data_IF_466512753321
#
_entry.id   IF_466512753321
#
_cell.length_a   1.000
_cell.length_b   1.000
_cell.length_c   1.000
_cell.angle_alpha   90.00
_cell.angle_beta   90.00
_cell.angle_gamma   90.00
#
_symmetry.space_group_name_H-M   'P 1'
#
loop_
_entity.id
_entity.type
_entity.pdbx_description
1 polymer ?
#
# COMPACT_ATOMS: atom_id res chain seq x y z
N UNK A 1 6.71 31.57 3.78
CA UNK A 1 6.85 30.02 2.89
C UNK A 1 5.40 29.30 3.08
N UNK A 2 4.94 29.40 4.63
CA UNK A 2 4.05 28.56 4.97
C UNK A 2 2.36 28.89 4.47
N UNK A 3 2.44 29.93 4.27
CA UNK A 3 1.12 30.15 4.19
C UNK A 3 0.46 30.08 2.69
N UNK A 4 0.78 29.34 1.49
CA UNK A 4 0.60 28.97 0.39
C UNK A 4 0.10 27.39 0.28
N UNK A 5 0.53 26.75 1.10
CA UNK A 5 0.19 25.44 1.28
C UNK A 5 -1.16 25.10 1.79
N UNK A 6 -1.92 26.10 2.75
CA UNK A 6 -3.35 25.82 3.21
C UNK A 6 -4.50 25.57 2.18
N UNK A 7 -4.66 26.08 0.80
CA UNK A 7 -5.84 26.07 0.29
C UNK A 7 -5.22 25.25 -1.09
N UNK A 8 -4.67 24.05 -1.07
CA UNK A 8 -4.01 23.05 -2.37
C UNK A 8 -5.10 22.28 -2.25
N UNK A 9 -5.89 21.71 -2.85
CA UNK A 9 -6.45 20.41 -2.46
C UNK A 9 -5.61 18.80 -2.80
N UNK A 10 -4.46 19.42 -2.66
CA UNK A 10 -3.66 18.39 -2.69
C UNK A 10 -3.11 17.72 -1.41
N UNK A 11 -3.28 16.30 -1.52
CA UNK A 11 -3.07 15.43 -0.40
C UNK A 11 -1.77 14.85 -0.44
N UNK A 12 -0.74 14.99 -1.72
CA UNK A 12 0.51 14.12 -1.47
C UNK A 12 1.05 15.35 -2.33
N UNK A 13 2.43 15.91 -1.99
CA UNK A 13 3.31 16.32 -2.77
C UNK A 13 4.71 15.87 -2.11
N UNK A 14 5.50 15.45 -3.98
CA UNK A 14 6.18 15.04 -3.27
C UNK A 14 7.20 15.96 -4.71
N UNK A 15 8.86 16.24 -3.54
CA UNK A 15 9.15 17.25 -4.06
C UNK A 15 10.84 17.04 -4.51
N UNK A 16 11.44 16.65 -5.58
CA UNK A 16 12.59 16.69 -5.96
C UNK A 16 13.20 15.00 -4.93
N UNK A 17 12.12 13.96 -5.71
CA UNK A 17 12.24 12.71 -4.28
C UNK A 17 13.95 12.12 -5.67
N UNK A 18 14.74 11.33 -4.62
CA UNK A 18 15.70 10.80 -5.43
C UNK A 18 16.30 9.56 -3.62
N UNK A 19 15.98 8.15 -4.46
CA UNK A 19 16.05 7.06 -4.48
C UNK A 19 17.49 6.26 -4.87
N UNK A 20 18.61 6.32 -3.94
CA UNK A 20 20.16 5.29 -4.65
C UNK A 20 20.32 4.23 -3.46
N UNK A 21 20.28 3.09 -3.95
CA UNK A 21 20.74 2.04 -3.33
C UNK A 21 22.48 2.02 -3.42
N UNK A 22 23.04 2.18 -2.51
CA UNK A 22 24.32 1.68 -2.45
C UNK A 22 25.06 0.32 -2.15
N UNK A 23 25.63 -0.26 -2.87
CA UNK A 23 26.24 -1.69 -2.96
C UNK A 23 27.50 -1.72 -2.68
N UNK A 24 28.08 -3.21 -2.02
CA UNK A 24 29.73 -2.56 -2.17
C UNK A 24 30.70 -2.23 -3.04
N UNK A 25 29.84 -2.33 -4.41
CA UNK A 25 30.87 -2.55 -6.00
C UNK A 25 30.04 -1.56 -6.70
N UNK A 26 29.14 -0.50 -6.43
CA UNK A 26 28.49 0.24 -6.99
C UNK A 26 26.89 0.99 -6.28
N UNK A 27 26.92 2.21 -6.92
CA UNK A 27 25.09 3.02 -6.78
C UNK A 27 24.63 2.66 -7.48
N UNK A 28 23.38 2.07 -7.14
CA UNK A 28 22.01 2.15 -8.38
C UNK A 28 21.33 3.12 -7.83
N UNK A 29 20.78 4.34 -8.86
CA UNK A 29 19.49 5.13 -8.63
C UNK A 29 18.50 4.07 -9.20
N UNK A 30 17.48 4.42 -8.43
CA UNK A 30 16.25 4.22 -8.19
C UNK A 30 15.50 4.96 -9.23
N UNK A 31 15.71 6.07 -8.06
CA UNK A 31 14.44 7.40 -8.56
C UNK A 31 15.47 8.55 -8.26
N UNK A 32 15.09 9.41 -9.65
CA UNK A 32 16.29 10.75 -9.57
C UNK A 32 14.92 11.66 -9.79
N UNK A 33 15.16 12.73 -8.99
CA UNK A 33 14.08 14.07 -8.70
C UNK A 33 12.87 13.76 -9.43
N UNK A 34 12.38 13.31 -8.54
CA UNK A 34 11.22 13.11 -9.32
C UNK A 34 9.82 14.09 -8.23
N UNK A 35 9.15 15.06 -9.38
CA UNK A 35 8.48 15.50 -8.44
C UNK A 35 6.49 14.89 -9.13
N UNK A 36 5.75 15.03 -8.02
CA UNK A 36 4.46 14.78 -8.28
C UNK A 36 4.10 15.42 -7.21
N UNK A 37 2.24 15.87 -7.62
CA UNK A 37 1.28 16.35 -6.96
C UNK A 37 0.24 15.62 -7.42
N UNK A 38 -0.28 14.90 -5.78
CA UNK A 38 -1.49 14.35 -5.90
C UNK A 38 -2.84 14.89 -5.52
N UNK A 39 -4.02 15.17 -6.16
CA UNK A 39 -5.34 15.75 -5.55
C UNK A 39 -6.12 14.87 -5.00
N UNK A 40 -6.80 15.06 -4.32
CA UNK A 40 -8.24 14.85 -3.52
C UNK A 40 -8.83 13.79 -4.57
N UNK A 41 -8.96 12.41 -4.64
CA UNK A 41 -10.03 12.22 -5.41
C UNK A 41 -9.27 11.40 -6.72
N UNK A 42 -8.60 11.86 -7.19
CA UNK A 42 -7.29 11.45 -8.03
C UNK A 42 -6.66 9.93 -8.29
N UNK A 43 -7.16 10.06 -9.22
CA UNK A 43 -6.70 8.04 -9.88
C UNK A 43 -5.14 8.48 -10.44
N UNK A 44 -4.25 7.46 -10.10
CA UNK A 44 -2.50 7.93 -10.81
C UNK A 44 -1.89 6.50 -11.39
N UNK A 45 -2.00 6.61 -12.41
CA UNK A 45 -1.09 5.43 -13.02
C UNK A 45 0.35 5.45 -13.50
N UNK A 46 1.08 4.77 -12.11
CA UNK A 46 2.52 4.71 -12.75
C UNK A 46 3.14 3.41 -13.76
N UNK A 47 3.38 4.45 -14.76
CA UNK A 47 3.27 3.35 -16.31
C UNK A 47 5.65 3.50 -16.03
N UNK A 48 5.91 2.40 -16.45
CA UNK A 48 7.78 2.24 -16.70
C UNK A 48 7.93 0.92 -17.07
N UNK A 49 9.09 0.25 -17.63
CA UNK A 49 9.68 -1.01 -17.47
C UNK A 49 10.03 -1.59 -16.20
N UNK A 50 10.36 -2.70 -16.12
CA UNK A 50 10.85 -3.55 -14.70
C UNK A 50 11.72 -2.60 -14.62
N UNK A 51 11.88 -2.64 -12.99
CA UNK A 51 13.42 -1.98 -12.43
C UNK A 51 13.16 -0.69 -12.78
N UNK A 52 12.59 0.25 -13.38
CA UNK A 52 12.27 1.76 -13.12
C UNK A 52 12.18 2.14 -11.97
N UNK A 53 11.53 1.82 -10.43
CA UNK A 53 11.73 2.28 -9.22
C UNK A 53 10.18 2.49 -9.00
N UNK A 54 9.25 2.00 -9.91
CA UNK A 54 7.76 1.99 -9.00
C UNK A 54 7.65 1.43 -7.95
N UNK A 55 7.60 0.33 -7.86
CA UNK A 55 7.65 -0.59 -6.33
C UNK A 55 8.69 0.48 -4.84
N UNK A 56 9.56 0.78 -5.73
CA UNK A 56 10.45 1.18 -4.50
C UNK A 56 9.93 2.88 -4.26
N UNK A 57 9.25 3.36 -5.22
CA UNK A 57 8.34 5.01 -5.02
C UNK A 57 7.22 4.76 -4.01
N UNK A 58 6.08 3.35 -4.29
CA UNK A 58 5.38 3.03 -3.67
C UNK A 58 5.92 2.52 -2.06
N UNK A 59 7.07 1.88 -2.32
CA UNK A 59 7.72 1.81 -0.75
C UNK A 59 7.97 2.64 0.28
N UNK A 60 8.43 3.83 -0.43
CA UNK A 60 8.79 5.04 0.39
C UNK A 60 7.58 5.25 0.74
N UNK A 61 6.91 5.75 -0.27
CA UNK A 61 5.34 6.69 0.04
C UNK A 61 4.31 5.70 1.39
N UNK A 62 4.60 4.36 1.45
CA UNK A 62 4.27 3.83 2.77
C UNK A 62 4.91 3.91 3.81
N UNK A 63 6.03 4.50 3.82
CA UNK A 63 7.17 4.78 4.66
C UNK A 63 7.70 3.05 4.80
N UNK A 64 7.96 1.78 3.94
CA UNK A 64 8.39 0.82 4.35
C UNK A 64 10.22 1.03 3.73
N UNK A 65 9.89 2.01 3.38
CA UNK A 65 11.75 2.37 2.84
C UNK A 65 12.03 3.90 2.92
N UNK A 66 13.66 4.19 3.05
CA UNK A 66 13.67 5.60 3.55
C UNK A 66 14.34 6.14 1.86
N UNK A 67 13.43 6.93 1.68
CA UNK A 67 14.39 8.33 0.67
C UNK A 67 16.05 8.63 0.50
N UNK A 68 16.60 8.57 -0.31
CA UNK A 68 17.63 9.21 -0.03
C UNK A 68 17.80 10.93 -0.24
N UNK A 69 16.87 11.69 -1.17
CA UNK A 69 16.95 13.07 -0.88
C UNK A 69 15.63 13.24 -1.50
N UNK A 70 14.83 14.87 -1.41
CA UNK A 70 14.00 15.32 -1.73
C UNK A 70 12.86 15.17 -0.83
N UNK A 71 11.87 15.71 -0.90
CA UNK A 71 10.48 16.09 0.62
C UNK A 71 9.79 15.42 0.03
N UNK A 72 8.68 14.76 0.49
CA UNK A 72 7.34 14.03 0.84
C UNK A 72 6.27 15.08 1.93
N UNK A 73 5.90 15.29 1.30
CA UNK A 73 4.69 15.86 2.19
C UNK A 73 3.08 16.11 2.11
N UNK A 74 2.56 15.79 3.32
CA UNK A 74 1.37 15.37 3.24
C UNK A 74 0.52 16.49 3.84
N UNK A 75 0.00 17.59 3.12
CA UNK A 75 -1.03 19.23 3.59
C UNK A 75 -1.76 18.84 4.64
N UNK A 76 -2.23 18.02 4.39
CA UNK A 76 -3.64 17.69 5.59
C UNK A 76 -3.45 16.37 6.53
N UNK A 77 -1.77 16.63 7.06
CA UNK A 77 -1.59 15.32 7.69
C UNK A 77 -1.61 14.01 6.65
N UNK A 78 -0.36 12.86 7.74
CA UNK A 78 -0.44 11.66 7.03
C UNK A 78 -1.86 10.90 6.94
N UNK A 79 -1.96 10.83 6.05
CA UNK A 79 -3.33 9.56 5.71
C UNK A 79 -3.08 8.41 6.03
N UNK A 80 -4.17 7.63 6.53
CA UNK A 80 -3.95 6.15 6.23
C UNK A 80 -3.82 5.41 4.96
N UNK A 81 -2.83 5.16 4.69
CA UNK A 81 -2.38 4.35 3.47
C UNK A 81 -2.21 2.93 3.52
N UNK A 82 -3.09 2.15 2.67
CA UNK A 82 -3.02 1.12 2.36
C UNK A 82 -2.36 0.80 1.41
N UNK A 83 -1.37 -0.46 1.44
CA UNK A 83 -0.02 -0.83 0.84
C UNK A 83 -0.13 -2.31 -0.05
N UNK A 84 -0.95 -2.58 -0.96
CA UNK A 84 -1.06 -3.65 -1.80
C UNK A 84 0.17 -3.92 -2.66
N UNK A 85 1.13 -5.41 -2.21
CA UNK A 85 2.03 -5.61 -2.95
C UNK A 85 1.77 -6.69 -4.09
N UNK A 86 2.81 -6.42 -5.13
CA UNK A 86 2.24 -7.24 -6.38
C UNK A 86 2.15 -9.31 -6.25
N UNK A 87 2.90 -9.45 -5.09
CA UNK A 87 1.99 -10.66 -4.65
C UNK A 87 1.72 -11.10 -3.13
N UNK A 88 0.58 -12.36 -3.17
CA UNK A 88 -0.09 -11.89 -2.32
C UNK A 88 0.83 -12.33 -0.91
N UNK A 89 0.26 -11.46 0.49
CA UNK A 89 1.52 -11.86 1.59
C UNK A 89 0.51 -12.42 2.74
N UNK A 90 -0.66 -13.32 2.27
CA UNK A 90 -1.41 -14.02 2.98
C UNK A 90 -0.44 -15.39 3.97
N UNK A 91 -0.50 -14.93 5.41
CA UNK A 91 -0.43 -16.19 6.35
C UNK A 91 -0.89 -17.55 5.92
N UNK A 92 0.33 -18.37 5.77
CA UNK A 92 -0.12 -19.61 5.06
C UNK A 92 -0.86 -20.60 6.33
N UNK A 93 -0.38 -20.23 7.37
CA UNK A 93 -0.91 -20.45 8.81
C UNK A 93 -1.98 -20.47 9.20
N UNK A 94 -2.78 -19.16 9.26
CA UNK A 94 -3.92 -18.66 9.31
C UNK A 94 -5.34 -19.10 7.94
N UNK A 95 -6.22 -19.22 8.57
CA UNK A 95 -7.32 -19.35 8.16
C UNK A 95 -7.52 -17.75 6.76
N UNK A 96 -9.14 -17.88 5.46
CA UNK A 96 -9.04 -16.59 5.11
C UNK A 96 -9.46 -15.79 5.82
N UNK A 97 -10.35 -16.31 7.08
CA UNK A 97 -11.07 -14.58 7.66
C UNK A 97 -9.82 -14.07 8.47
N UNK A 98 -9.07 -15.36 8.75
CA UNK A 98 -8.16 -14.75 10.09
C UNK A 98 -7.14 -13.78 9.41
N UNK A 99 -6.73 -13.70 7.97
CA UNK A 99 -5.87 -13.12 7.26
C UNK A 99 -6.49 -11.99 7.02
N UNK A 100 -7.66 -11.84 6.70
CA UNK A 100 -8.03 -10.54 6.58
C UNK A 100 -8.45 -9.73 8.12
N UNK A 101 -8.74 -10.33 9.28
CA UNK A 101 -8.59 -9.60 10.38
C UNK A 101 -7.50 -9.22 11.27
N UNK A 102 -6.17 -9.58 10.82
CA UNK A 102 -4.52 -9.50 10.85
C UNK A 102 -4.67 -7.67 11.73
N UNK A 103 -5.24 -7.12 10.29
CA UNK A 103 -4.90 -5.54 10.55
C UNK A 103 -5.76 -5.20 11.55
N UNK A 104 -7.24 -5.44 11.82
CA UNK A 104 -7.74 -5.47 13.41
C UNK A 104 -7.43 -5.86 14.08
N UNK A 105 -6.57 -7.07 14.57
CA UNK A 105 -6.13 -7.61 15.71
C UNK A 105 -5.03 -6.84 15.97
N UNK A 106 -4.17 -6.54 14.90
CA UNK A 106 -2.72 -5.57 15.48
C UNK A 106 -3.19 -4.34 15.86
N UNK A 107 -4.42 -3.80 15.20
CA UNK A 107 -4.97 -2.41 16.36
C UNK A 107 -5.75 -2.47 17.35
N UNK A 108 -5.87 -3.70 18.22
CA UNK A 108 -6.96 -4.01 18.84
C UNK A 108 -8.25 -3.28 18.16
N UNK A 109 -8.96 -3.91 17.22
CA UNK A 109 -9.98 -3.29 16.82
C UNK A 109 -11.09 -4.06 16.50
N UNK A 110 -11.18 -5.53 16.61
CA UNK A 110 -11.74 -6.69 16.66
C UNK A 110 -13.07 -6.70 17.43
N UNK A 111 -14.13 -6.15 16.43
CA UNK A 111 -15.95 -6.08 17.02
C UNK A 111 -16.04 -7.26 16.29
N UNK A 112 -17.27 -7.76 17.27
CA UNK A 112 -18.21 -8.68 16.48
C UNK A 112 -18.66 -7.87 14.52
N UNK A 113 -19.01 -6.08 14.98
CA UNK A 113 -19.53 -6.00 13.63
C UNK A 113 -18.33 -5.68 12.88
N UNK A 114 -17.07 -5.36 13.32
CA UNK A 114 -16.08 -5.59 11.85
C UNK A 114 -15.69 -6.78 11.39
N UNK A 115 -16.07 -8.01 12.14
CA UNK A 115 -15.98 -9.15 11.56
C UNK A 115 -16.78 -9.55 10.73
N UNK A 116 -18.29 -8.87 11.15
CA UNK A 116 -19.21 -9.03 10.08
C UNK A 116 -18.84 -8.51 8.60
N UNK A 117 -18.71 -7.13 8.89
CA UNK A 117 -18.20 -6.53 7.56
C UNK A 117 -17.53 -7.74 6.68
N UNK A 118 -16.14 -7.99 7.36
CA UNK A 118 -14.75 -8.81 6.85
C UNK A 118 -16.23 -10.06 6.25
N UNK A 119 -16.82 -10.69 6.72
CA UNK A 119 -17.39 -11.81 6.43
C UNK A 119 -18.43 -11.40 5.02
N UNK A 120 -19.02 -10.04 5.13
CA UNK A 120 -19.92 -9.53 4.11
C UNK A 120 -18.97 -9.14 2.67
N UNK A 121 -17.79 -8.84 3.31
CA UNK A 121 -16.79 -8.32 1.99
C UNK A 121 -16.65 -9.74 1.24
N UNK A 122 -15.69 -10.93 2.22
CA UNK A 122 -15.51 -11.94 1.40
C UNK A 122 -16.65 -12.59 0.82
N UNK A 123 -17.87 -12.71 1.16
CA UNK A 123 -19.22 -13.15 0.42
C UNK A 123 -19.42 -12.41 -0.89
N UNK A 124 -19.35 -10.75 -0.82
CA UNK A 124 -19.31 -9.93 -1.97
C UNK A 124 -18.35 -10.03 -2.86
N UNK A 125 -16.90 -10.59 -2.59
CA UNK A 125 -15.95 -10.76 -3.66
C UNK A 125 -16.18 -12.19 -4.44
N UNK A 126 -17.11 -13.27 -4.04
CA UNK A 126 -17.23 -14.64 -4.22
C UNK A 126 -16.10 -15.83 -3.54
N UNK A 127 -15.90 -15.09 -2.21
CA UNK A 127 -14.92 -15.95 -0.92
C UNK A 127 -16.03 -16.46 -0.54
N UNK A 128 -17.31 -16.56 -0.24
CA UNK A 128 -18.19 -17.32 0.92
C UNK A 128 -17.72 -18.58 1.18
N UNK A 129 -17.34 -19.32 0.22
CA UNK A 129 -17.03 -20.93 0.81
C UNK A 129 -15.49 -20.82 1.22
N UNK A 130 -15.08 -20.46 1.22
CA UNK A 130 -13.76 -20.24 1.61
C UNK A 130 -13.04 -19.48 2.97
N UNK A 131 -14.43 -18.81 3.77
CA UNK A 131 -13.84 -18.14 4.76
C UNK A 131 -13.36 -18.82 5.59
N UNK A 132 -13.46 -20.35 5.97
CA UNK A 132 -12.49 -20.64 7.03
C UNK A 132 -11.34 -22.19 6.28
N UNK A 133 -10.97 -21.54 5.13
CA UNK A 133 -10.17 -22.52 4.26
C UNK A 133 -9.00 -21.58 4.57
N UNK A 134 -7.46 -22.30 3.73
CA UNK A 134 -6.39 -21.69 4.17
C UNK A 134 -5.92 -21.40 2.57
N UNK A 135 -4.84 -20.23 2.72
CA UNK A 135 -4.71 -19.71 1.29
C UNK A 135 -3.95 -20.59 0.16
N UNK A 136 -3.53 -22.15 0.67
CA UNK A 136 -3.38 -23.12 -0.15
C UNK A 136 -4.65 -23.58 -1.09
N UNK A 137 -5.78 -23.60 -0.40
CA UNK A 137 -6.49 -24.20 -0.88
C UNK A 137 -7.48 -23.05 -2.30
N UNK A 138 -6.79 -21.85 -2.29
CA UNK A 138 -7.09 -20.56 -3.15
C UNK A 138 -6.64 -20.44 -4.85
N UNK A 139 -7.13 -20.05 -5.74
CA UNK A 139 -6.07 -19.83 -6.76
C UNK A 139 -5.60 -18.31 -6.98
N UNK A 140 -4.51 -18.40 -7.30
CA UNK A 140 -3.14 -16.60 -7.44
C UNK A 140 -4.88 -15.67 -7.25
N UNK A 141 -5.58 -15.47 -8.29
CA UNK A 141 -6.68 -14.50 -8.26
C UNK A 141 -7.84 -14.67 -7.08
N UNK A 142 -7.98 -15.55 -6.55
CA UNK A 142 -8.49 -16.07 -5.14
C UNK A 142 -7.34 -15.13 -3.84
N UNK A 143 -6.66 -15.54 -3.94
CA UNK A 143 -5.85 -14.97 -2.79
C UNK A 143 -5.13 -13.55 -2.99
N UNK A 144 -5.22 -13.00 -4.18
CA UNK A 144 -4.98 -11.36 -4.69
C UNK A 144 -6.50 -11.06 -4.43
N UNK A 145 -7.74 -11.37 -4.38
CA UNK A 145 -8.77 -10.40 -3.86
C UNK A 145 -8.96 -10.48 -2.61
N UNK A 146 -8.31 -12.24 -1.68
CA UNK A 146 -8.54 -11.41 -0.22
C UNK A 146 -7.09 -10.03 0.39
N UNK A 147 -6.58 -10.18 -0.19
CA UNK A 147 -5.46 -9.03 -0.09
C UNK A 147 -6.49 -7.53 -0.34
N UNK A 148 -7.13 -7.72 -0.99
CA UNK A 148 -7.95 -6.58 -0.78
C UNK A 148 -9.51 -5.73 0.05
N UNK A 149 -8.92 -7.30 0.90
CA UNK A 149 -10.25 -6.97 2.41
C UNK A 149 -9.60 -6.94 3.67
#
# INVERSE_FOLDING_TARGET
MENTLKNSNDILIIDNLSKIYHTNDSEITAIEGLNLNVKDGEFIAIVGPSGCGKTTLLSILCGLEDKSYGNIIFPNGKAKMGYMLQNDTLFPWLNILDNCLLGLKVRKEITEENKNKVISLLKTYGLGDFIYKYPSNLSGGMRQRVGWI
#
